data_IF_879299083255
#
_entry.id   IF_879299083255
#
_cell.length_a   1.000
_cell.length_b   1.000
_cell.length_c   1.000
_cell.angle_alpha   90.00
_cell.angle_beta   90.00
_cell.angle_gamma   90.00
#
_symmetry.space_group_name_H-M   'P 1'
#
loop_
_entity.id
_entity.type
_entity.pdbx_description
1 polymer ?
#
# COMPACT_ATOMS: atom_id res chain seq x y z
N UNK A 1 -22.13 -43.48 -42.27
CA UNK A 1 -22.38 -42.00 -42.78
C UNK A 1 -21.93 -41.54 -42.19
N UNK A 2 -20.46 -40.74 -42.11
CA UNK A 2 -20.24 -39.14 -41.91
C UNK A 2 -19.59 -38.78 -40.41
N UNK A 3 -18.17 -38.85 -40.33
CA UNK A 3 -17.45 -37.18 -40.98
C UNK A 3 -17.27 -36.89 -39.09
N UNK A 4 -15.92 -36.66 -38.69
CA UNK A 4 -14.48 -36.19 -39.57
C UNK A 4 -13.80 -35.62 -38.48
N UNK A 5 -12.52 -35.80 -38.75
CA UNK A 5 -11.42 -35.56 -37.92
C UNK A 5 -10.75 -34.34 -37.60
N UNK A 6 -10.49 -33.62 -36.69
CA UNK A 6 -9.81 -32.68 -36.54
C UNK A 6 -8.06 -32.65 -36.40
N UNK A 7 -7.91 -32.20 -38.04
CA UNK A 7 -6.92 -32.10 -38.30
C UNK A 7 -5.42 -31.48 -36.97
N UNK A 8 -4.46 -32.28 -36.45
CA UNK A 8 -3.15 -31.49 -35.97
C UNK A 8 -2.15 -30.83 -37.03
N UNK A 9 -2.29 -29.61 -37.26
CA UNK A 9 -1.57 -29.10 -38.02
C UNK A 9 -0.35 -28.78 -37.36
N UNK A 10 0.47 -29.62 -37.57
CA UNK A 10 2.49 -28.91 -37.29
C UNK A 10 2.75 -27.89 -38.08
N UNK A 11 3.19 -26.79 -37.74
CA UNK A 11 3.75 -25.55 -37.70
C UNK A 11 5.32 -26.42 -38.32
N UNK A 12 5.56 -26.75 -39.67
CA UNK A 12 6.98 -26.39 -39.79
C UNK A 12 7.78 -25.19 -40.10
N UNK A 13 8.14 -24.28 -39.41
CA UNK A 13 8.82 -23.38 -40.16
C UNK A 13 10.36 -23.43 -40.45
N UNK A 14 10.48 -23.51 -41.65
CA UNK A 14 11.30 -23.55 -42.41
C UNK A 14 12.09 -21.71 -42.70
N UNK A 15 12.93 -21.69 -43.29
CA UNK A 15 13.73 -20.84 -43.98
C UNK A 15 13.63 -19.12 -43.12
N UNK A 16 15.05 -19.42 -42.96
CA UNK A 16 15.54 -17.93 -42.53
C UNK A 16 15.58 -16.65 -43.64
N UNK A 17 14.73 -15.84 -43.39
CA UNK A 17 15.27 -14.95 -44.04
C UNK A 17 14.55 -13.53 -43.01
N UNK A 18 15.53 -12.77 -42.70
CA UNK A 18 15.11 -11.58 -41.73
C UNK A 18 14.29 -10.69 -42.59
N UNK A 19 13.49 -9.80 -42.16
CA UNK A 19 12.69 -9.20 -42.52
C UNK A 19 12.74 -7.41 -42.22
N UNK A 20 13.14 -6.66 -42.72
CA UNK A 20 13.57 -5.26 -42.06
C UNK A 20 12.24 -4.08 -41.41
N UNK A 21 11.54 -5.04 -40.51
CA UNK A 21 10.26 -4.31 -39.64
C UNK A 21 10.54 -4.04 -37.93
N UNK A 22 11.95 -4.25 -37.74
CA UNK A 22 12.32 -4.24 -36.55
C UNK A 22 12.25 -2.87 -35.61
N UNK A 23 12.42 -2.10 -36.79
CA UNK A 23 12.69 -0.56 -36.41
C UNK A 23 11.79 0.10 -35.86
N UNK A 24 11.06 -0.10 -34.67
CA UNK A 24 10.24 0.94 -34.20
C UNK A 24 8.99 0.39 -32.86
N UNK A 25 10.01 -0.10 -31.74
CA UNK A 25 9.29 -0.51 -30.08
C UNK A 25 10.48 -0.63 -29.60
N UNK A 26 11.66 0.21 -29.53
CA UNK A 26 12.15 0.19 -28.84
C UNK A 26 12.50 1.79 -28.08
N UNK A 27 11.40 1.90 -27.30
CA UNK A 27 11.11 3.20 -26.41
C UNK A 27 10.45 3.01 -25.33
N UNK A 28 10.47 1.43 -24.66
CA UNK A 28 9.48 1.34 -23.54
C UNK A 28 10.43 0.45 -23.07
N UNK A 29 11.57 1.48 -22.97
CA UNK A 29 12.20 0.80 -21.87
C UNK A 29 13.27 1.73 -20.44
N UNK A 30 12.72 2.25 -19.97
CA UNK A 30 13.38 3.16 -18.94
C UNK A 30 11.95 3.41 -17.61
N UNK A 31 10.60 2.95 -17.89
CA UNK A 31 9.91 2.71 -16.37
C UNK A 31 9.79 1.72 -15.90
N UNK A 32 11.26 1.19 -15.93
CA UNK A 32 11.25 0.19 -14.85
C UNK A 32 11.68 1.00 -13.18
N UNK A 33 10.69 1.86 -12.89
CA UNK A 33 10.68 2.52 -11.62
C UNK A 33 11.05 0.99 -10.41
N UNK A 34 11.96 1.91 -9.46
CA UNK A 34 12.84 1.22 -8.71
C UNK A 34 11.47 0.77 -7.83
N UNK A 35 10.34 0.13 -7.79
CA UNK A 35 9.65 -0.86 -7.15
C UNK A 35 10.64 -0.95 -5.33
N UNK A 36 10.95 0.14 -4.84
CA UNK A 36 11.10 -0.07 -3.45
C UNK A 36 10.14 -0.78 -2.82
N UNK A 37 10.13 -1.79 -3.21
CA UNK A 37 9.63 -3.06 -1.83
C UNK A 37 9.98 -2.87 -0.48
N UNK A 38 8.90 -1.89 0.31
CA UNK A 38 8.66 -1.67 1.56
C UNK A 38 7.97 -2.47 2.37
N UNK A 39 8.99 -2.97 3.34
CA UNK A 39 7.85 -3.98 4.65
C UNK A 39 7.98 -2.75 5.57
N UNK A 40 7.01 -2.91 6.36
CA UNK A 40 5.98 -2.25 7.10
C UNK A 40 5.05 -2.90 8.23
N UNK A 41 5.92 -3.12 9.42
CA UNK A 41 5.35 -3.69 10.49
C UNK A 41 4.46 -2.67 11.74
N UNK A 42 3.47 -2.41 11.95
CA UNK A 42 1.68 -2.14 12.63
C UNK A 42 1.97 -2.78 13.55
N UNK A 43 0.97 -1.77 14.79
CA UNK A 43 0.36 -2.87 16.10
C UNK A 43 -1.06 -3.08 15.59
N UNK A 44 -1.34 -4.13 15.68
CA UNK A 44 -2.43 -5.25 15.27
C UNK A 44 -3.87 -4.10 16.10
N UNK A 45 -3.26 -4.16 17.54
CA UNK A 45 -4.74 -3.43 18.10
C UNK A 45 -4.74 -2.06 18.04
N UNK A 46 -4.25 -1.45 17.53
CA UNK A 46 -3.67 -0.26 18.01
C UNK A 46 -4.31 0.20 16.67
N UNK A 47 -4.86 -0.20 15.60
CA UNK A 47 -6.00 0.77 14.60
C UNK A 47 -7.29 1.32 14.46
N UNK A 48 -7.67 2.09 13.35
CA UNK A 48 -8.77 2.63 13.60
C UNK A 48 -9.77 1.34 12.90
N UNK A 49 -10.89 1.35 14.08
CA UNK A 49 -12.09 0.55 13.55
C UNK A 49 -12.64 0.34 12.36
N UNK A 50 -11.85 0.07 11.19
CA UNK A 50 -12.83 0.24 9.87
C UNK A 50 -13.81 -1.46 9.62
N UNK A 51 -13.43 -2.15 11.06
CA UNK A 51 -14.18 -3.45 10.89
C UNK A 51 -15.82 -3.74 12.10
N UNK A 52 -16.86 -2.96 11.77
CA UNK A 52 -18.04 -3.14 12.33
C UNK A 52 -18.27 -4.41 12.51
N UNK A 53 -17.90 -5.70 12.85
CA UNK A 53 -18.31 -6.90 12.05
C UNK A 53 -17.37 -7.26 12.38
N UNK A 54 -16.82 -7.82 14.04
CA UNK A 54 -15.60 -8.60 14.58
C UNK A 54 -15.35 -10.19 13.99
N UNK A 55 -13.99 -10.20 14.52
CA UNK A 55 -12.57 -11.19 13.59
C UNK A 55 -12.14 -11.18 12.67
N UNK A 56 -11.13 -11.21 12.89
CA UNK A 56 -9.85 -12.14 12.36
C UNK A 56 -10.59 -12.91 11.73
N UNK A 57 -10.65 -13.91 10.77
CA UNK A 57 -11.55 -15.16 10.34
C UNK A 57 -10.96 -16.00 11.21
N UNK A 58 -12.33 -16.99 11.61
CA UNK A 58 -12.16 -17.88 12.99
C UNK A 58 -10.84 -18.79 12.49
N UNK A 59 -9.88 -19.21 13.52
CA UNK A 59 -8.39 -20.48 12.76
C UNK A 59 -9.29 -21.56 12.25
N UNK A 60 -10.51 -21.58 12.46
CA UNK A 60 -11.22 -23.08 12.01
C UNK A 60 -12.04 -22.55 10.47
N UNK A 61 -11.97 -21.09 9.94
CA UNK A 61 -12.49 -21.21 8.50
C UNK A 61 -12.12 -21.68 7.34
N UNK A 62 -13.02 -22.59 6.51
CA UNK A 62 -12.59 -22.95 5.24
C UNK A 62 -11.43 -21.97 4.74
N UNK A 63 -10.80 -22.39 3.89
CA UNK A 63 -9.83 -21.49 3.16
C UNK A 63 -10.73 -20.48 2.45
N UNK A 64 -11.60 -20.80 1.80
CA UNK A 64 -12.48 -20.19 0.70
C UNK A 64 -13.19 -18.64 1.50
N UNK A 65 -13.51 -19.01 2.87
CA UNK A 65 -14.21 -18.05 3.96
C UNK A 65 -13.47 -16.55 4.74
N UNK A 66 -11.86 -17.82 4.87
CA UNK A 66 -11.26 -16.66 5.11
C UNK A 66 -10.91 -15.91 3.78
N UNK A 67 -10.60 -16.26 2.93
CA UNK A 67 -10.33 -15.42 1.24
C UNK A 67 -11.16 -14.14 1.45
N UNK A 68 -12.73 -14.84 1.30
CA UNK A 68 -13.94 -14.32 1.33
C UNK A 68 -13.98 -13.03 2.07
N UNK A 69 -13.45 -12.83 3.44
CA UNK A 69 -13.27 -12.58 4.53
C UNK A 69 -12.15 -11.30 4.21
N UNK A 70 -10.97 -11.68 3.99
CA UNK A 70 -9.43 -11.14 3.37
C UNK A 70 -10.26 -10.28 2.19
N UNK A 71 -10.89 -10.43 1.18
CA UNK A 71 -11.04 -9.52 0.29
C UNK A 71 -12.22 -8.47 0.49
N UNK A 72 -12.83 -8.79 1.97
CA UNK A 72 -13.92 -7.84 2.14
C UNK A 72 -13.07 -6.99 3.29
N UNK A 73 -11.98 -7.33 4.06
CA UNK A 73 -11.12 -6.38 4.71
C UNK A 73 -9.93 -5.42 3.40
N UNK A 74 -9.69 -6.06 2.32
CA UNK A 74 -9.24 -5.24 1.20
C UNK A 74 -10.11 -3.73 0.82
N UNK A 75 -11.49 -4.14 0.32
CA UNK A 75 -12.45 -3.31 -0.41
C UNK A 75 -12.53 -2.68 0.60
N UNK A 76 -12.41 -2.86 1.92
CA UNK A 76 -12.86 -1.69 3.23
C UNK A 76 -11.81 -0.83 3.16
N UNK A 77 -10.94 -1.19 3.07
CA UNK A 77 -9.61 -0.44 2.97
C UNK A 77 -9.24 0.46 1.99
N UNK A 78 -9.57 -0.35 0.83
CA UNK A 78 -9.92 0.79 -0.25
C UNK A 78 -10.80 2.12 -0.32
N UNK A 79 -11.64 1.44 0.52
CA UNK A 79 -13.00 2.54 0.49
C UNK A 79 -11.75 3.53 1.63
N UNK A 80 -11.84 3.00 2.41
CA UNK A 80 -11.10 4.55 3.33
C UNK A 80 -10.21 5.25 2.93
N UNK A 81 -9.17 4.31 2.36
CA UNK A 81 -8.17 5.06 1.28
C UNK A 81 -9.16 5.90 0.24
N UNK A 82 -10.13 6.02 0.12
CA UNK A 82 -10.93 6.83 -0.89
C UNK A 82 -11.66 7.88 -0.33
N UNK A 83 -12.20 7.40 0.82
CA UNK A 83 -12.46 8.53 1.91
C UNK A 83 -11.63 9.56 2.21
N UNK A 84 -10.52 9.08 2.78
CA UNK A 84 -9.52 10.03 2.81
C UNK A 84 -8.86 10.96 1.75
N UNK A 85 -9.48 10.84 0.30
CA UNK A 85 -8.75 11.91 -0.30
C UNK A 85 -8.01 11.13 -1.32
N UNK A 86 -7.19 10.36 -0.94
CA UNK A 86 -5.77 9.63 -1.26
C UNK A 86 -6.29 9.25 -2.86
N UNK A 87 -5.62 9.59 -3.95
CA UNK A 87 -5.80 9.11 -5.24
C UNK A 87 -4.63 8.61 -5.49
N UNK A 88 -4.45 6.81 -6.60
CA UNK A 88 -2.93 6.23 -6.93
C UNK A 88 -3.44 5.73 -7.67
N UNK A 89 -2.93 5.65 -9.31
CA UNK A 89 -3.59 5.07 -10.36
C UNK A 89 -3.43 3.59 -10.19
N UNK A 90 -4.46 2.61 -10.56
CA UNK A 90 -4.37 1.12 -9.96
C UNK A 90 -4.23 0.46 -8.88
N UNK A 91 -4.76 1.12 -8.22
CA UNK A 91 -4.77 1.33 -6.56
C UNK A 91 -5.59 0.22 -5.85
N UNK A 92 -4.78 -1.16 -5.79
CA UNK A 92 -5.44 -2.42 -5.41
C UNK A 92 -4.41 -2.23 -3.81
N UNK A 93 -5.60 -3.02 -2.92
CA UNK A 93 -5.06 -3.53 -1.53
C UNK A 93 -5.85 -4.93 -1.33
N UNK A 94 -4.10 -6.14 -1.44
CA UNK A 94 -4.75 -7.32 -1.37
C UNK A 94 -4.52 -7.63 0.25
N UNK A 95 -5.29 -8.15 1.14
CA UNK A 95 -5.36 -8.52 2.30
C UNK A 95 -4.66 -10.60 2.49
N UNK A 96 -3.81 -10.64 2.89
CA UNK A 96 -3.67 -11.74 3.49
C UNK A 96 -3.03 -12.09 5.25
N UNK A 97 -4.25 -12.51 5.87
CA UNK A 97 -4.78 -12.57 7.09
C UNK A 97 -4.51 -10.80 7.92
N UNK A 98 -3.59 -11.17 8.19
CA UNK A 98 -2.59 -9.88 8.90
C UNK A 98 -1.74 -9.16 8.55
N UNK A 99 -1.50 -9.81 6.69
CA UNK A 99 -0.80 -8.51 6.07
C UNK A 99 -1.26 -8.24 5.33
N UNK A 100 -1.74 -6.88 4.79
CA UNK A 100 -1.76 -6.20 3.64
C UNK A 100 -0.86 -5.83 2.46
N UNK A 101 -1.27 -6.18 1.29
CA UNK A 101 -0.29 -6.14 -0.14
C UNK A 101 -0.84 -5.04 -0.58
N UNK A 102 0.16 -3.65 -0.71
CA UNK A 102 -0.72 -2.15 -1.65
C UNK A 102 0.05 -2.19 -3.16
N UNK A 103 -0.80 -2.03 -4.30
CA UNK A 103 -0.47 -1.99 -5.48
C UNK A 103 -0.68 -0.71 -6.08
N UNK A 104 0.09 -0.15 -6.92
CA UNK A 104 -0.36 0.97 -7.62
C UNK A 104 0.65 1.91 -8.21
N UNK A 105 0.35 3.27 -8.73
CA UNK A 105 0.93 4.53 -8.86
C UNK A 105 1.14 5.20 -8.45
N UNK A 106 1.55 5.95 -7.12
CA UNK A 106 1.01 7.16 -6.33
C UNK A 106 1.48 8.51 -7.68
N UNK A 107 1.17 9.67 -7.40
CA UNK A 107 1.67 10.52 -7.87
C UNK A 107 3.14 10.58 -7.01
N UNK A 108 3.05 11.07 -6.33
CA UNK A 108 4.72 11.53 -5.17
C UNK A 108 4.88 10.81 -3.78
N UNK A 109 6.01 10.40 -3.77
CA UNK A 109 6.02 9.83 -2.70
C UNK A 109 5.44 10.21 -1.32
N UNK A 110 4.76 11.25 -1.36
CA UNK A 110 3.99 11.54 0.26
C UNK A 110 2.71 10.98 0.08
N UNK A 111 2.03 10.90 -1.02
CA UNK A 111 1.06 10.36 -1.30
C UNK A 111 1.31 8.65 -1.08
N UNK A 112 2.33 8.21 -1.61
CA UNK A 112 2.52 6.51 -1.38
C UNK A 112 2.62 6.39 0.56
N UNK A 113 3.13 6.95 1.13
CA UNK A 113 3.83 7.11 2.13
C UNK A 113 1.93 7.77 3.50
N UNK A 114 1.09 8.51 2.49
CA UNK A 114 -0.06 8.15 3.58
C UNK A 114 -1.06 7.41 2.91
N UNK A 115 -0.63 6.70 1.95
CA UNK A 115 -1.79 5.19 1.83
C UNK A 115 -1.16 4.03 2.53
N UNK A 116 0.27 3.51 2.72
CA UNK A 116 0.73 2.72 3.32
C UNK A 116 0.44 2.84 4.76
N UNK A 117 0.15 4.38 5.32
CA UNK A 117 -0.22 4.72 6.72
C UNK A 117 -1.18 4.17 6.67
N UNK A 118 -2.36 4.82 5.75
CA UNK A 118 -4.02 4.37 5.81
C UNK A 118 -4.17 2.98 6.04
N UNK A 119 -3.56 1.92 5.41
CA UNK A 119 -3.51 0.32 5.36
C UNK A 119 -3.04 -0.20 6.46
N UNK A 120 -1.83 0.41 7.66
CA UNK A 120 -1.40 -0.21 8.17
C UNK A 120 -2.10 0.05 9.77
N UNK A 121 -2.42 1.27 9.97
CA UNK A 121 -3.33 2.08 11.09
C UNK A 121 -4.86 1.67 11.29
N UNK A 122 -5.25 0.37 10.57
CA UNK A 122 -6.08 -0.28 10.63
C UNK A 122 -5.63 -1.33 11.05
N UNK A 123 -7.11 -1.38 12.13
CA UNK A 123 -7.05 -2.82 13.60
C UNK A 123 -7.54 -4.08 12.36
N UNK A 124 -6.20 -5.03 12.90
CA UNK A 124 -5.96 -6.49 12.07
C UNK A 124 -5.08 -6.58 11.27
N UNK A 125 -4.25 -5.27 11.24
CA UNK A 125 -3.15 -5.49 10.07
C UNK A 125 -1.64 -5.20 10.90
N UNK A 126 -0.84 -6.28 11.02
CA UNK A 126 0.22 -6.31 11.19
C UNK A 126 1.53 -5.77 10.39
N UNK A 127 0.89 -5.98 9.17
CA UNK A 127 2.21 -5.46 8.06
C UNK A 127 1.56 -5.29 7.39
N UNK A 128 2.17 -4.20 6.36
CA UNK A 128 1.71 -3.41 5.19
C UNK A 128 3.23 -4.14 4.11
N UNK A 129 2.96 -4.67 3.31
CA UNK A 129 3.88 -5.04 2.27
C UNK A 129 3.86 -3.65 0.82
N UNK A 130 4.58 -2.64 0.89
CA UNK A 130 4.15 -1.27 -0.19
C UNK A 130 4.85 -2.19 -1.72
N UNK A 131 4.09 -2.38 -2.12
CA UNK A 131 4.36 -2.86 -4.33
C UNK A 131 4.25 -1.68 -4.80
N UNK A 132 3.90 -0.47 -4.31
CA UNK A 132 3.34 0.59 -5.20
C UNK A 132 5.30 1.68 -5.39
N UNK A 133 4.60 2.00 -6.83
CA UNK A 133 5.34 2.51 -7.56
C UNK A 133 4.86 4.17 -7.45
N UNK A 134 6.08 5.09 -7.79
CA UNK A 134 5.71 6.57 -7.74
C UNK A 134 6.10 7.08 -8.83
N UNK A 135 5.54 8.02 -9.25
CA UNK A 135 5.95 8.86 -10.10
C UNK A 135 7.11 10.35 -10.40
N UNK A 136 6.67 10.96 -9.17
CA UNK A 136 7.36 11.30 -8.81
C UNK A 136 8.38 11.14 -7.38
N UNK A 137 9.80 11.24 -7.33
CA UNK A 137 10.55 11.12 -6.34
C UNK A 137 10.33 12.10 -5.64
N UNK A 138 11.07 11.90 -4.34
CA UNK A 138 10.72 13.18 -3.06
C UNK A 138 11.12 12.71 -2.07
N UNK A 139 11.72 13.21 -1.28
CA UNK A 139 12.84 12.93 0.22
C UNK A 139 11.91 11.57 0.75
N UNK A 140 12.28 11.14 1.33
CA UNK A 140 11.47 9.62 2.27
C UNK A 140 11.26 10.49 3.95
N UNK A 141 10.54 10.01 4.38
CA UNK A 141 9.69 10.57 5.48
C UNK A 141 10.24 9.43 6.23
N UNK A 142 10.85 9.95 7.63
CA UNK A 142 11.03 8.92 8.96
C UNK A 142 9.65 8.54 9.22
N UNK A 143 9.44 7.38 10.06
CA UNK A 143 8.75 6.77 10.75
C UNK A 143 8.84 6.46 11.83
N UNK A 144 8.02 7.11 13.25
CA UNK A 144 7.96 6.60 14.04
C UNK A 144 6.39 5.81 14.50
N UNK A 145 6.39 4.99 15.51
CA UNK A 145 5.67 4.54 15.91
C UNK A 145 5.34 5.11 17.63
N UNK A 146 3.95 5.75 17.65
CA UNK A 146 3.91 6.50 19.12
C UNK A 146 3.81 5.56 20.76
N UNK A 147 4.35 5.75 21.20
CA UNK A 147 4.66 5.26 22.08
C UNK A 147 3.38 5.67 23.87
N UNK A 148 3.09 4.71 24.52
CA UNK A 148 1.80 5.73 25.59
C UNK A 148 3.08 6.50 26.46
N UNK A 149 2.25 7.78 26.43
CA UNK A 149 3.09 9.02 26.89
C UNK A 149 3.45 9.89 25.82
N UNK A 150 3.72 9.60 24.71
CA UNK A 150 4.13 10.23 23.56
C UNK A 150 3.01 11.11 23.29
N UNK A 151 3.46 12.54 23.18
CA UNK A 151 2.49 13.89 22.45
C UNK A 151 3.53 14.37 21.04
N UNK A 152 2.95 14.86 20.17
CA UNK A 152 3.23 15.32 19.15
C UNK A 152 4.57 16.66 19.32
N UNK A 153 4.60 17.19 20.11
CA UNK A 153 5.64 18.26 20.49
C UNK A 153 6.47 17.53 21.21
N UNK A 154 6.75 16.17 21.92
CA UNK A 154 7.68 15.00 22.31
C UNK A 154 8.49 14.85 21.08
N UNK A 155 7.41 13.97 20.19
CA UNK A 155 8.33 13.55 18.65
C UNK A 155 8.39 14.64 18.08
N UNK A 156 8.29 15.86 17.53
CA UNK A 156 8.63 16.60 17.30
C UNK A 156 10.39 17.01 17.80
N UNK A 157 10.08 17.00 19.14
CA UNK A 157 11.86 17.79 19.85
C UNK A 157 12.71 16.51 19.48
N UNK A 158 11.65 15.27 19.76
CA UNK A 158 12.96 13.94 19.28
C UNK A 158 13.62 14.05 18.13
N UNK A 159 12.84 14.52 16.71
CA UNK A 159 13.23 14.46 15.50
C UNK A 159 13.81 15.58 14.91
N UNK A 160 13.30 16.62 15.20
CA UNK A 160 13.63 17.92 14.56
C UNK A 160 14.56 18.75 16.12
N UNK A 161 14.60 18.38 16.90
CA UNK A 161 15.37 19.09 17.87
C UNK A 161 14.54 20.70 18.55
N UNK A 162 12.95 20.41 17.74
CA UNK A 162 12.26 21.48 18.61
C UNK A 162 10.86 21.07 18.56
N UNK A 163 10.22 21.45 19.50
CA UNK A 163 9.37 20.75 20.35
C UNK A 163 8.11 21.91 19.19
N UNK A 164 8.25 23.40 18.88
CA UNK A 164 7.31 23.76 18.22
C UNK A 164 7.59 23.54 16.54
N UNK A 165 8.02 22.47 16.23
CA UNK A 165 8.10 22.01 14.84
C UNK A 165 6.69 20.43 14.76
N UNK A 166 5.88 20.31 15.88
CA UNK A 166 4.55 19.57 15.95
C UNK A 166 3.68 19.69 14.73
N UNK A 167 3.34 21.54 14.19
CA UNK A 167 2.78 21.56 13.50
C UNK A 167 3.01 20.91 11.96
N UNK A 168 4.28 20.68 11.65
CA UNK A 168 4.99 20.26 10.27
C UNK A 168 4.49 18.50 10.30
N UNK A 169 4.34 18.04 11.67
CA UNK A 169 4.32 16.19 11.69
C UNK A 169 2.18 16.26 10.98
N UNK A 170 2.19 17.17 12.25
CA UNK A 170 0.62 17.26 11.81
C UNK A 170 -0.58 17.33 10.71
N UNK A 171 0.36 18.38 10.07
CA UNK A 171 0.40 18.54 8.21
C UNK A 171 0.49 17.56 7.76
N UNK A 172 1.68 17.08 7.99
CA UNK A 172 1.78 15.40 6.85
C UNK A 172 1.16 14.38 7.05
N UNK A 173 0.22 14.81 8.31
CA UNK A 173 -0.56 13.12 8.33
C UNK A 173 -2.14 13.39 8.43
N UNK A 174 -2.04 14.71 7.42
CA UNK A 174 -3.54 14.72 7.46
C UNK A 174 -4.17 14.49 6.00
N UNK A 175 -5.05 14.00 5.76
CA UNK A 175 -6.37 14.38 6.46
C UNK A 175 -6.48 13.06 7.93
N UNK A 176 -5.88 11.95 7.65
CA UNK A 176 -6.05 10.93 8.88
C UNK A 176 -5.49 11.48 10.44
N UNK A 177 -4.84 12.59 10.70
CA UNK A 177 -5.09 13.51 11.94
C UNK A 177 -5.92 14.28 11.64
N UNK A 178 -6.90 14.36 12.97
CA UNK A 178 -8.03 15.68 13.05
C UNK A 178 -7.20 16.35 13.86
N UNK A 179 -6.75 16.10 14.90
CA UNK A 179 -6.47 16.93 16.14
C UNK A 179 -4.64 16.88 16.52
N UNK A 180 -4.10 17.85 16.79
CA UNK A 180 -2.86 16.92 17.10
C UNK A 180 -2.73 16.67 18.40
N UNK A 181 -3.78 17.00 19.45
CA UNK A 181 -3.60 15.95 20.66
C UNK A 181 -4.66 14.23 20.87
N UNK A 182 -5.06 14.30 19.49
CA UNK A 182 -5.51 12.53 18.66
C UNK A 182 -4.28 11.87 18.36
N UNK A 183 -3.99 11.81 19.05
CA UNK A 183 -2.59 10.17 18.96
C UNK A 183 -2.73 9.16 19.72
N UNK A 184 -2.78 7.35 19.58
CA UNK A 184 -2.83 6.97 20.24
C UNK A 184 -1.74 6.00 20.42
N UNK A 185 -1.55 4.77 21.35
CA UNK A 185 -0.12 4.54 21.41
C UNK A 185 -0.55 3.46 20.42
N UNK A 186 0.84 2.94 19.55
CA UNK A 186 1.15 2.47 18.23
C UNK A 186 0.36 2.40 16.98
N UNK A 187 -0.12 3.85 16.85
CA UNK A 187 -0.18 4.94 16.03
C UNK A 187 1.27 4.88 15.19
N UNK A 188 1.28 4.65 14.20
CA UNK A 188 2.62 4.84 13.08
C UNK A 188 1.92 6.25 12.85
N UNK A 189 3.26 6.70 12.76
CA UNK A 189 3.13 8.88 12.19
C UNK A 189 4.35 8.95 11.24
N UNK A 190 3.87 9.84 10.18
CA UNK A 190 5.05 9.94 9.11
C UNK A 190 5.59 11.53 9.51
N UNK A 191 6.94 11.33 9.94
CA UNK A 191 7.62 12.64 9.98
C UNK A 191 8.63 12.87 8.73
N UNK A 192 8.08 13.96 7.94
CA UNK A 192 9.16 14.69 7.21
C UNK A 192 10.35 14.78 7.44
N UNK A 193 11.43 14.75 6.50
CA UNK A 193 12.53 15.33 6.60
C UNK A 193 12.17 17.25 6.82
N UNK A 194 13.07 18.04 7.46
CA UNK A 194 12.51 19.11 8.32
C UNK A 194 13.52 20.10 7.14
#
# INVERSE_FOLDING_TARGET
>A
MCHGGVQVERLHCGDGRAHPRCLALALFSRVFQEVLMGFFDFIKEAGEKLFHGGAAAPADASADAADAANRAKGDAIEQYIAQQGLTATALSVQVDGEQAKVFGVAADQATREKIVLCCGNVEGIKAVDDQMSVSTESPESQWHTVASGDTLSAIAKKFYDDANKYPVIFEANKPMLSDPNKIYPGQKLRIPAA
#
